data_IF_338274148366
#
_entry.id   IF_338274148366
#
_cell.length_a   1.000
_cell.length_b   1.000
_cell.length_c   1.000
_cell.angle_alpha   90.00
_cell.angle_beta   90.00
_cell.angle_gamma   90.00
#
_symmetry.space_group_name_H-M   'P 1'
#
loop_
_entity.id
_entity.type
_entity.pdbx_description
1 polymer ?
#
# COMPACT_ATOMS: atom_id res chain seq x y z
N UNK A 1 3.45 3.48 7.89
CA UNK A 1 3.80 4.24 6.87
C UNK A 1 4.96 3.41 6.27
N UNK A 2 5.45 3.46 5.26
CA UNK A 2 6.41 3.04 4.76
C UNK A 2 7.17 4.45 3.99
N UNK A 3 8.86 3.94 3.90
CA UNK A 3 9.74 5.25 3.92
C UNK A 3 10.89 4.08 2.81
N UNK A 4 10.98 4.58 1.99
CA UNK A 4 11.80 4.08 0.45
C UNK A 4 12.46 5.03 0.10
N UNK A 5 13.69 4.57 -0.66
CA UNK A 5 14.47 4.85 -1.50
C UNK A 5 14.06 5.24 -3.08
N UNK A 6 14.26 5.82 -3.94
CA UNK A 6 14.27 5.35 -5.36
C UNK A 6 15.00 6.67 -5.94
N UNK A 7 15.56 5.92 -7.07
CA UNK A 7 15.93 7.11 -8.16
C UNK A 7 15.58 7.66 -8.97
N UNK A 8 15.41 8.63 -8.87
CA UNK A 8 14.85 9.91 -9.78
C UNK A 8 15.15 9.85 -11.10
N UNK A 9 16.29 10.50 -11.44
CA UNK A 9 17.09 10.37 -13.06
C UNK A 9 18.61 10.16 -12.28
N UNK A 10 19.07 9.87 -10.93
CA UNK A 10 19.99 10.35 -10.70
C UNK A 10 20.77 9.85 -9.35
N UNK A 11 20.22 10.23 -8.60
CA UNK A 11 20.28 10.18 -7.12
C UNK A 11 19.08 10.28 -6.33
N UNK A 12 19.11 9.58 -5.24
CA UNK A 12 17.76 8.76 -4.72
C UNK A 12 17.14 9.49 -3.88
N UNK A 13 16.00 10.09 -4.05
CA UNK A 13 14.63 10.25 -3.57
C UNK A 13 13.90 9.07 -2.44
N UNK A 14 14.29 10.19 -1.05
CA UNK A 14 13.68 9.24 0.03
C UNK A 14 12.06 9.69 -0.16
N UNK A 15 10.88 8.66 -0.06
CA UNK A 15 10.03 9.04 0.20
C UNK A 15 8.92 8.32 1.04
N UNK A 16 8.23 9.19 2.20
CA UNK A 16 7.27 8.37 2.64
C UNK A 16 6.00 8.37 2.09
N UNK A 17 5.27 7.00 2.62
CA UNK A 17 3.69 7.51 2.08
C UNK A 17 3.20 5.90 3.76
N UNK A 18 2.04 6.80 3.61
CA UNK A 18 1.01 6.62 4.87
C UNK A 18 -0.12 5.45 3.97
N UNK A 19 0.04 4.88 4.25
CA UNK A 19 -1.24 3.30 3.48
C UNK A 19 -2.22 3.23 5.18
N UNK A 20 -3.63 3.64 4.86
CA UNK A 20 -4.64 3.15 5.58
C UNK A 20 -5.58 2.22 5.00
N UNK A 21 -6.55 1.40 5.86
CA UNK A 21 -6.98 0.10 5.34
C UNK A 21 -8.12 0.63 5.47
N UNK A 22 -9.10 0.58 4.81
CA UNK A 22 -10.92 1.06 4.77
C UNK A 22 -11.31 -0.39 6.18
N UNK A 23 -11.80 0.25 7.29
CA UNK A 23 -12.47 -0.63 8.28
C UNK A 23 -13.68 -1.12 7.82
N UNK A 24 -14.28 -1.00 7.09
CA UNK A 24 -15.57 -1.48 6.23
C UNK A 24 -15.87 -2.86 5.69
N UNK A 25 -14.95 -3.33 5.29
CA UNK A 25 -14.27 -4.24 4.25
C UNK A 25 -14.32 -5.73 4.89
N UNK A 26 -14.86 -6.15 5.68
CA UNK A 26 -14.58 -7.20 6.48
C UNK A 26 -14.44 -8.21 6.07
N UNK A 27 -15.33 -8.40 4.61
CA UNK A 27 -15.60 -9.75 4.07
C UNK A 27 -15.36 -9.47 2.54
N UNK A 28 -14.60 -8.90 2.10
CA UNK A 28 -13.95 -9.12 0.60
C UNK A 28 -12.33 -8.29 0.65
N UNK A 29 -11.27 -8.84 1.19
CA UNK A 29 -9.46 -8.24 0.65
C UNK A 29 -9.78 -6.71 0.99
N UNK A 30 -9.53 -6.53 1.91
CA UNK A 30 -9.19 -5.86 2.96
C UNK A 30 -7.82 -5.07 1.71
N UNK A 31 -8.25 -3.68 0.82
CA UNK A 31 -7.25 -2.94 0.39
C UNK A 31 -7.14 -1.85 0.97
N UNK A 32 -6.06 -1.84 1.49
CA UNK A 32 -5.35 -0.44 1.60
C UNK A 32 -5.23 0.81 0.38
N UNK A 33 -5.66 2.22 1.06
CA UNK A 33 -5.60 3.25 0.34
C UNK A 33 -4.35 4.23 0.95
N UNK A 34 -3.94 5.02 0.01
CA UNK A 34 -2.55 5.70 0.26
C UNK A 34 -3.43 7.14 0.70
N UNK A 35 -3.13 7.84 2.65
CA UNK A 35 -3.85 9.02 3.19
C UNK A 35 -2.51 9.66 2.57
N UNK A 36 -1.43 9.32 2.43
CA UNK A 36 -0.10 10.35 2.45
C UNK A 36 0.33 9.92 1.97
N UNK A 37 1.40 10.81 1.01
CA UNK A 37 2.48 10.47 0.37
C UNK A 37 3.84 12.07 0.70
N UNK A 38 4.71 12.28 1.34
CA UNK A 38 5.46 13.23 1.58
C UNK A 38 6.82 12.43 0.74
N UNK A 39 7.89 13.89 0.39
CA UNK A 39 9.07 13.76 0.18
C UNK A 39 10.15 14.33 1.32
N UNK A 40 10.97 13.61 1.76
CA UNK A 40 11.79 13.43 2.91
C UNK A 40 12.91 14.01 2.58
N UNK A 41 13.81 13.72 1.77
CA UNK A 41 14.73 14.14 1.23
C UNK A 41 15.02 14.52 -0.60
N UNK A 42 14.99 15.17 -0.87
CA UNK A 42 15.48 15.26 -2.68
C UNK A 42 16.81 15.70 -2.56
N UNK A 43 17.91 14.89 -3.85
CA UNK A 43 18.87 15.22 -3.88
C UNK A 43 19.20 15.51 -5.71
N UNK A 44 18.15 15.81 -6.00
CA UNK A 44 18.63 15.75 -7.61
C UNK A 44 18.83 17.55 -8.05
N UNK A 45 19.03 17.53 -9.16
CA UNK A 45 19.07 18.86 -9.79
C UNK A 45 17.86 19.31 -10.07
N UNK A 46 16.99 18.79 -10.91
CA UNK A 46 15.89 19.68 -11.24
C UNK A 46 14.83 18.22 -10.84
N UNK A 47 12.98 18.72 -10.60
CA UNK A 47 12.33 17.86 -10.67
C UNK A 47 11.70 17.80 -9.51
N UNK A 48 12.43 18.37 -8.48
CA UNK A 48 11.84 18.75 -7.18
C UNK A 48 10.78 19.11 -6.67
N UNK A 49 10.08 19.96 -7.78
CA UNK A 49 8.53 20.10 -7.83
C UNK A 49 7.53 19.12 -7.27
N UNK A 50 8.00 17.76 -7.41
CA UNK A 50 7.37 16.31 -6.51
C UNK A 50 7.03 16.33 -5.39
N UNK A 51 8.15 17.28 -4.46
CA UNK A 51 7.63 17.87 -2.96
C UNK A 51 6.45 18.60 -2.67
N UNK A 52 5.56 19.36 -3.47
CA UNK A 52 5.00 20.21 -3.35
C UNK A 52 3.10 19.21 -2.87
N UNK A 53 3.05 20.04 -1.83
CA UNK A 53 1.06 19.52 -1.71
C UNK A 53 0.31 19.14 -2.60
N UNK A 54 0.60 20.11 -3.59
CA UNK A 54 -0.57 20.41 -4.61
C UNK A 54 -0.20 19.00 -5.74
N UNK A 55 1.05 18.66 -5.92
CA UNK A 55 1.40 17.30 -6.58
C UNK A 55 1.19 16.06 -5.69
N UNK A 56 1.88 16.17 -4.64
CA UNK A 56 1.37 14.63 -3.68
C UNK A 56 -0.24 14.58 -3.15
N UNK A 57 -1.15 15.48 -3.41
CA UNK A 57 -2.43 15.68 -2.81
C UNK A 57 -2.85 14.11 -3.98
N UNK A 58 -2.32 14.09 -5.47
CA UNK A 58 -2.79 13.66 -6.47
C UNK A 58 -2.85 11.69 -5.79
N UNK A 59 -2.03 11.62 -5.12
CA UNK A 59 -2.29 10.26 -4.51
C UNK A 59 -3.05 9.86 -3.51
N UNK A 60 -3.92 11.06 -2.36
CA UNK A 60 -5.12 10.90 -1.55
C UNK A 60 -5.94 9.64 -2.27
N UNK A 61 -6.69 8.97 -1.50
CA UNK A 61 -7.34 7.59 -1.22
C UNK A 61 -6.95 6.67 -2.78
N UNK A 62 -5.85 6.75 -3.25
CA UNK A 62 -5.51 5.53 -4.50
C UNK A 62 -5.24 4.85 -3.76
N UNK A 63 -5.39 3.40 -4.58
CA UNK A 63 -5.46 2.22 -4.43
C UNK A 63 -4.64 1.61 -5.36
N UNK A 64 -4.74 0.02 -5.50
CA UNK A 64 -3.85 -0.45 -6.30
C UNK A 64 -4.76 -1.55 -7.02
N UNK A 65 -4.55 -1.69 -8.29
CA UNK A 65 -5.01 -2.35 -9.02
C UNK A 65 -4.63 -3.99 -9.19
N UNK A 66 -5.25 -4.59 -9.36
CA UNK A 66 -5.26 -5.83 -9.96
C UNK A 66 -3.75 -6.46 -10.70
N UNK A 67 -3.47 -5.12 -11.84
CA UNK A 67 -2.24 -4.70 -12.81
C UNK A 67 -1.34 -4.63 -11.81
N UNK A 68 -1.40 -3.95 -10.41
CA UNK A 68 -0.18 -3.10 -9.60
C UNK A 68 0.23 -1.86 -10.24
N UNK A 69 -1.09 -1.36 -10.76
CA UNK A 69 -1.20 -0.10 -10.81
C UNK A 69 -2.13 0.84 -10.04
N UNK A 70 -1.53 2.33 -9.76
CA UNK A 70 -2.53 2.91 -9.12
C UNK A 70 -4.21 2.80 -10.19
N UNK A 71 -5.16 3.11 -9.23
CA UNK A 71 -6.42 3.19 -10.08
C UNK A 71 -6.92 4.80 -10.40
N UNK A 72 -6.16 5.83 -9.95
CA UNK A 72 -5.95 7.13 -10.13
C UNK A 72 -4.99 7.52 -11.22
N UNK A 73 -5.22 8.50 -12.39
CA UNK A 73 -4.26 8.62 -12.74
C UNK A 73 -3.65 10.07 -12.24
N UNK A 74 -2.27 9.87 -12.19
CA UNK A 74 -1.25 11.34 -11.62
C UNK A 74 -0.48 12.04 -13.18
N UNK A 75 -0.92 13.47 -12.71
CA UNK A 75 -0.59 14.44 -13.85
C UNK A 75 0.71 14.32 -13.21
N UNK A 76 2.08 15.13 -15.04
CA UNK A 76 3.10 14.63 -14.57
C UNK A 76 3.54 16.52 -14.31
N UNK A 77 4.37 16.53 -14.07
CA UNK A 77 5.80 17.84 -14.28
C UNK A 77 6.50 18.10 -15.61
N UNK A 78 5.99 19.26 -15.86
CA UNK A 78 7.19 18.94 -17.19
C UNK A 78 8.85 19.32 -16.42
N UNK A 79 9.47 18.43 -16.77
CA UNK A 79 10.49 18.37 -17.00
C UNK A 79 11.13 17.38 -15.68
N UNK A 80 10.22 17.07 -14.98
CA UNK A 80 10.39 15.98 -14.05
C UNK A 80 9.66 14.61 -14.00
N UNK A 81 9.56 14.25 -15.44
CA UNK A 81 9.08 12.83 -15.86
C UNK A 81 9.79 11.56 -14.57
N UNK A 82 10.81 11.86 -14.66
CA UNK A 82 11.69 10.80 -13.92
C UNK A 82 11.14 10.55 -12.28
N UNK A 83 11.08 12.07 -11.30
CA UNK A 83 10.72 12.39 -10.57
C UNK A 83 8.93 11.56 -10.23
N UNK A 84 8.63 12.11 -11.21
CA UNK A 84 7.34 11.59 -10.82
C UNK A 84 7.31 9.89 -11.29
N UNK A 85 7.61 9.15 -11.78
CA UNK A 85 7.50 7.98 -12.04
C UNK A 85 8.49 7.79 -10.55
N UNK A 86 8.90 7.97 -9.90
CA UNK A 86 9.94 7.29 -8.68
C UNK A 86 9.02 7.33 -7.72
N UNK A 87 8.09 8.70 -7.30
CA UNK A 87 6.95 8.60 -6.51
C UNK A 87 5.97 7.70 -6.65
N UNK A 88 5.34 8.09 -8.11
CA UNK A 88 4.28 6.53 -8.60
C UNK A 88 4.76 5.42 -8.38
N UNK A 89 5.45 4.83 -8.11
CA UNK A 89 6.43 3.36 -8.49
C UNK A 89 6.34 3.29 -6.35
N UNK A 90 6.71 4.16 -5.93
CA UNK A 90 7.04 3.74 -4.32
C UNK A 90 5.50 3.78 -3.79
N UNK A 91 4.65 4.53 -4.06
CA UNK A 91 3.20 4.77 -3.81
C UNK A 91 2.74 3.23 -3.87
N UNK A 92 3.17 2.94 -5.30
CA UNK A 92 2.42 1.88 -5.60
C UNK A 92 2.87 0.11 -5.03
N UNK A 93 4.43 0.31 -4.74
CA UNK A 93 5.45 -0.65 -4.06
C UNK A 93 4.64 -0.53 -2.30
N UNK A 94 4.50 0.78 -1.87
CA UNK A 94 3.95 0.81 -0.31
C UNK A 94 2.87 0.18 -0.25
N UNK A 95 1.24 0.45 -1.55
CA UNK A 95 0.25 -0.10 -1.14
C UNK A 95 0.45 -1.98 -1.36
N UNK A 96 1.36 -2.48 -2.62
CA UNK A 96 2.07 -3.89 -2.62
C UNK A 96 2.19 -4.71 -1.34
N UNK A 97 3.38 -3.92 -0.90
CA UNK A 97 4.03 -4.46 0.39
C UNK A 97 2.94 -4.52 1.73
N UNK A 98 2.39 -3.10 2.09
CA UNK A 98 1.04 -3.18 2.61
C UNK A 98 0.02 -4.70 2.43
N UNK A 99 -0.53 -4.95 1.43
CA UNK A 99 -1.25 -5.59 1.24
C UNK A 99 -0.92 -7.36 1.90
N UNK A 100 0.44 -7.68 1.59
CA UNK A 100 1.56 -8.64 1.73
C UNK A 100 1.38 -8.66 2.73
N UNK A 101 1.54 -7.95 3.67
CA UNK A 101 1.95 -7.74 5.15
C UNK A 101 0.60 -8.51 6.26
N UNK A 102 -0.31 -7.59 5.67
CA UNK A 102 -1.53 -7.57 6.19
C UNK A 102 -2.34 -9.19 5.72
N UNK A 103 -2.26 -9.54 4.59
CA UNK A 103 -2.54 -11.37 3.96
C UNK A 103 -1.53 -12.15 5.33
N UNK A 104 -0.30 -12.20 5.02
CA UNK A 104 0.35 -12.82 6.20
C UNK A 104 -0.19 -12.86 7.70
N UNK A 105 -0.97 -11.41 8.18
CA UNK A 105 -1.48 -11.62 9.60
C UNK A 105 -2.32 -12.02 9.96
N UNK A 106 -3.31 -12.06 8.74
CA UNK A 106 -4.57 -12.35 8.68
C UNK A 106 -4.05 -14.15 8.67
N UNK A 107 -3.85 -14.80 8.08
CA UNK A 107 -3.01 -16.32 8.15
C UNK A 107 -2.95 -16.45 9.35
N UNK A 108 -1.72 -15.75 9.98
CA UNK A 108 -0.90 -16.28 11.10
C UNK A 108 -2.45 -16.30 11.96
N UNK A 109 -3.30 -15.27 12.38
CA UNK A 109 -4.29 -15.12 13.34
C UNK A 109 -5.41 -16.12 13.07
N UNK A 110 -5.51 -16.63 12.13
CA UNK A 110 -6.64 -17.77 11.67
C UNK A 110 -5.88 -19.09 11.65
N UNK A 111 -4.59 -19.38 11.76
CA UNK A 111 -3.86 -20.51 12.56
C UNK A 111 -3.68 -20.69 14.19
N UNK A 112 -3.79 -19.53 14.79
CA UNK A 112 -4.00 -19.42 16.22
C UNK A 112 -4.80 -19.76 17.02
N UNK A 113 -6.01 -19.74 15.77
CA UNK A 113 -7.44 -20.14 16.47
C UNK A 113 -7.01 -21.49 16.85
N UNK A 114 -8.08 -22.25 18.09
CA UNK A 114 -8.07 -23.41 18.58
C UNK A 114 -8.95 -24.19 17.77
N UNK A 115 -8.48 -25.55 17.00
CA UNK A 115 -9.03 -26.33 15.95
C UNK A 115 -10.21 -26.59 16.84
N UNK A 116 -11.63 -26.48 17.11
CA UNK A 116 -12.27 -26.94 17.85
C UNK A 116 -12.79 -28.32 17.36
N UNK A 117 -12.21 -29.16 18.77
CA UNK A 117 -12.10 -31.04 19.01
C UNK A 117 -13.61 -30.90 18.31
N UNK A 118 -14.06 -31.55 16.93
CA UNK A 118 -14.95 -32.43 16.39
C UNK A 118 -16.41 -33.20 17.88
N UNK A 119 -17.22 -31.68 17.86
CA UNK A 119 -17.97 -32.50 18.47
C UNK A 119 -18.70 -34.31 18.35
N UNK A 120 -18.72 -34.62 18.79
CA UNK A 120 -18.80 -36.79 18.38
C UNK A 120 -20.43 -36.41 18.37
N UNK A 121 -21.22 -37.06 17.19
CA UNK A 121 -22.34 -36.95 17.52
C UNK A 121 -23.00 -37.99 18.90
N UNK A 122 -23.57 -37.38 19.71
CA UNK A 122 -23.93 -38.30 20.19
C UNK A 122 -25.00 -39.78 20.06
N UNK A 123 -23.98 -40.79 19.46
CA UNK A 123 -24.26 -41.87 19.31
C UNK A 123 -25.84 -41.90 20.59
N UNK A 124 -26.93 -42.14 20.38
CA UNK A 124 -28.11 -42.44 21.33
C UNK A 124 -28.57 -43.89 20.79
N UNK A 125 -27.45 -44.89 20.98
CA UNK A 125 -27.81 -46.38 20.80
C UNK A 125 -28.00 -46.08 22.41
N UNK A 126 -29.60 -46.76 22.91
CA UNK A 126 -30.33 -48.28 22.39
C UNK A 126 -31.00 -48.19 23.50
N UNK A 127 -32.11 -49.25 23.16
CA UNK A 127 -32.71 -50.46 22.25
C UNK A 127 -34.96 -50.11 21.76
#
# INVERSE_FOLDING_TARGET
>A
AWVMEEIGKELPITIGVVVNQDSITQNSASQGHVEQVKILAFRESRGWEVRYSAFTAQYLDAKMTSEKKLDTHIDGITGATLSVRAVTKVATLALFYHQQVMSAQDKLLQSKLPKNKETSPLVTETP
#
